data_IF_071421007329
#
_entry.id   IF_071421007329
#
_cell.length_a   1.000
_cell.length_b   1.000
_cell.length_c   1.000
_cell.angle_alpha   90.00
_cell.angle_beta   90.00
_cell.angle_gamma   90.00
#
_symmetry.space_group_name_H-M   'P 1'
#
loop_
_entity.id
_entity.type
_entity.pdbx_description
1 polymer ?
#
# COMPACT_ATOMS: atom_id res chain seq x y z
N UNK A 1 -10.41 -10.38 -20.34
CA UNK A 1 -9.98 -10.70 -19.02
C UNK A 1 -10.21 -9.58 -18.45
N UNK A 2 -10.03 -9.41 -16.94
CA UNK A 2 -10.32 -8.45 -15.89
C UNK A 2 -8.79 -7.64 -15.79
N UNK A 3 -8.48 -6.54 -15.74
CA UNK A 3 -7.42 -6.14 -14.80
C UNK A 3 -7.85 -5.36 -13.75
N UNK A 4 -6.81 -6.07 -12.74
CA UNK A 4 -6.98 -6.12 -11.07
C UNK A 4 -5.89 -5.21 -10.57
N UNK A 5 -5.66 -4.54 -9.91
CA UNK A 5 -4.77 -4.07 -9.13
C UNK A 5 -4.56 -4.75 -7.59
N UNK A 6 -3.33 -5.75 -6.80
CA UNK A 6 -3.11 -6.13 -6.20
C UNK A 6 -2.20 -5.41 -5.42
N UNK A 7 -2.77 -5.18 -4.31
CA UNK A 7 -1.19 -4.40 -3.32
C UNK A 7 -1.02 -5.97 -2.23
N UNK A 8 0.70 -6.34 -2.65
CA UNK A 8 0.76 -6.87 -1.62
C UNK A 8 1.92 -6.70 -0.66
N UNK A 9 1.68 -6.67 0.74
CA UNK A 9 2.11 -6.09 1.90
C UNK A 9 3.22 -7.31 2.72
N UNK A 10 4.72 -7.27 3.27
CA UNK A 10 5.32 -8.62 3.70
C UNK A 10 5.72 -7.45 4.55
N UNK A 11 6.39 -8.02 5.78
CA UNK A 11 7.27 -7.59 6.94
C UNK A 11 8.78 -8.00 6.44
N UNK A 12 9.54 -6.89 6.88
CA UNK A 12 10.77 -6.92 6.16
C UNK A 12 11.74 -8.06 7.90
N UNK A 13 12.36 -8.45 8.06
CA UNK A 13 12.88 -9.03 9.17
C UNK A 13 14.77 -8.25 9.17
N UNK A 14 14.57 -7.12 8.72
CA UNK A 14 16.31 -6.29 8.82
C UNK A 14 16.06 -5.07 8.01
N UNK A 15 15.78 -3.65 8.61
CA UNK A 15 15.43 -2.27 8.01
C UNK A 15 16.33 -2.36 6.29
N UNK A 16 14.95 -2.55 5.38
CA UNK A 16 15.57 -2.56 3.80
C UNK A 16 16.23 -1.58 3.42
N UNK A 17 17.24 -1.90 3.03
CA UNK A 17 17.79 -0.58 2.30
C UNK A 17 17.04 0.28 0.88
N UNK A 18 17.19 1.20 0.82
CA UNK A 18 16.48 2.45 -0.74
C UNK A 18 17.20 1.42 -1.63
N UNK A 19 18.15 0.15 -1.61
CA UNK A 19 19.20 -0.02 -2.49
C UNK A 19 18.57 -1.81 -2.88
N UNK A 20 18.02 -2.13 -2.04
CA UNK A 20 16.87 -3.54 -1.96
C UNK A 20 15.78 -2.65 -2.50
N UNK A 21 15.07 -1.55 -2.01
CA UNK A 21 13.47 -1.88 -2.70
C UNK A 21 14.24 -1.25 -4.13
N UNK A 22 15.05 -0.43 -4.79
CA UNK A 22 15.64 -0.21 -6.03
C UNK A 22 15.57 -2.07 -7.26
N UNK A 23 16.71 -2.54 -6.28
CA UNK A 23 16.88 -4.18 -6.79
C UNK A 23 15.15 -4.65 -6.88
N UNK A 24 14.73 -4.95 -6.04
CA UNK A 24 12.75 -5.23 -6.03
C UNK A 24 12.03 -4.62 -7.21
N UNK A 25 12.33 -3.29 -7.07
CA UNK A 25 11.71 -2.83 -7.84
C UNK A 25 11.69 -2.64 -9.55
N UNK A 26 13.30 -3.16 -9.40
CA UNK A 26 13.74 -3.40 -11.14
C UNK A 26 13.43 -4.38 -11.44
N UNK A 27 13.68 -5.43 -10.49
CA UNK A 27 13.04 -6.89 -10.68
C UNK A 27 11.27 -7.25 -10.93
N UNK A 28 10.51 -5.98 -10.59
CA UNK A 28 9.10 -5.75 -10.75
C UNK A 28 8.97 -5.09 -11.72
N UNK A 29 9.62 -4.36 -11.97
CA UNK A 29 9.30 -3.02 -13.67
C UNK A 29 9.11 -4.03 -14.48
N UNK A 30 9.34 -5.64 -14.82
CA UNK A 30 9.36 -6.27 -15.57
C UNK A 30 8.08 -6.51 -15.91
N UNK A 31 7.34 -6.52 -14.54
CA UNK A 31 6.05 -6.95 -14.61
C UNK A 31 4.71 -5.20 -14.67
N UNK A 32 4.97 -4.06 -14.81
CA UNK A 32 4.64 -3.04 -15.44
C UNK A 32 4.12 -2.92 -13.38
N UNK A 33 4.20 -2.81 -12.61
CA UNK A 33 4.35 -2.56 -10.99
C UNK A 33 4.91 -1.40 -10.38
N UNK A 34 4.42 -1.19 -9.06
CA UNK A 34 5.31 -0.15 -8.50
C UNK A 34 5.61 -0.51 -6.94
N UNK A 35 6.48 -0.28 -6.81
CA UNK A 35 6.90 -0.43 -5.05
C UNK A 35 7.16 0.68 -4.20
N UNK A 36 6.68 0.53 -3.24
CA UNK A 36 6.76 1.56 -2.25
C UNK A 36 6.90 1.05 -0.74
N UNK A 37 7.74 1.98 0.11
CA UNK A 37 7.50 1.49 1.66
C UNK A 37 6.67 2.33 2.55
N UNK A 38 5.73 1.33 3.18
CA UNK A 38 4.79 2.39 4.02
C UNK A 38 5.24 2.75 4.90
N UNK A 39 4.75 4.10 5.74
CA UNK A 39 5.19 4.76 6.69
C UNK A 39 5.42 4.07 8.45
N UNK A 40 4.98 3.48 8.42
CA UNK A 40 5.18 1.64 9.17
C UNK A 40 6.11 1.36 9.12
N UNK A 41 7.31 1.31 10.31
CA UNK A 41 8.34 0.66 10.42
C UNK A 41 8.50 -0.77 10.46
N UNK A 42 9.37 -1.04 9.06
CA UNK A 42 9.50 -2.66 9.07
C UNK A 42 8.14 -3.51 7.73
N UNK A 43 7.76 -2.34 7.24
CA UNK A 43 6.77 -2.58 6.48
C UNK A 43 6.70 -1.95 5.21
N UNK A 44 6.47 -3.25 4.07
CA UNK A 44 6.60 -3.03 2.43
C UNK A 44 6.01 -3.60 1.86
N UNK A 45 5.49 -2.43 0.42
CA UNK A 45 4.73 -2.88 -0.06
C UNK A 45 4.57 -2.77 -1.33
N UNK A 46 3.87 -3.77 -2.38
CA UNK A 46 4.17 -3.52 -3.91
C UNK A 46 2.61 -3.57 -4.65
N UNK A 47 2.41 -2.53 -5.21
CA UNK A 47 1.09 -2.56 -5.95
C UNK A 47 1.49 -3.38 -7.20
N UNK A 48 0.67 -3.95 -8.17
CA UNK A 48 1.22 -4.85 -9.26
C UNK A 48 -0.59 -4.54 -10.18
N UNK A 49 -0.42 -4.27 -11.41
CA UNK A 49 -1.42 -4.17 -12.26
C UNK A 49 -1.39 -5.36 -13.12
N UNK A 50 -2.39 -6.32 -12.82
CA UNK A 50 -2.49 -7.65 -14.04
C UNK A 50 -3.86 -8.18 -14.27
N UNK A 51 -3.56 -9.13 -15.24
CA UNK A 51 -5.18 -9.59 -16.31
C UNK A 51 -5.28 -11.09 -15.32
N UNK A 52 -6.76 -11.08 -14.93
CA UNK A 52 -7.20 -12.37 -14.71
C UNK A 52 -8.59 -12.68 -14.69
N UNK A 53 -8.59 -13.99 -14.81
CA UNK A 53 -10.20 -14.37 -14.87
C UNK A 53 -10.74 -14.05 -13.91
N UNK A 54 -9.66 -13.93 -12.22
CA UNK A 54 -11.15 -14.25 -11.44
C UNK A 54 -9.66 -13.88 -10.09
N UNK A 55 -10.73 -13.14 -9.16
CA UNK A 55 -9.84 -12.46 -7.86
C UNK A 55 -8.57 -13.74 -7.33
N UNK A 56 -9.22 -14.83 -7.21
CA UNK A 56 -8.29 -15.88 -6.67
C UNK A 56 -6.90 -15.67 -7.38
N UNK A 57 -7.02 -16.25 -8.76
CA UNK A 57 -6.25 -16.16 -9.77
C UNK A 57 -5.21 -14.96 -9.67
N UNK A 58 -5.69 -13.88 -9.30
CA UNK A 58 -5.63 -12.87 -9.33
C UNK A 58 -4.42 -12.61 -8.00
N UNK A 59 -4.72 -12.79 -7.11
CA UNK A 59 -4.09 -13.00 -5.26
C UNK A 59 -3.03 -14.03 -5.78
N UNK A 60 -2.72 -15.15 -6.51
CA UNK A 60 -1.75 -15.87 -6.45
C UNK A 60 -0.88 -15.47 -7.22
N UNK A 61 -1.00 -14.70 -8.57
CA UNK A 61 -0.06 -14.27 -9.52
C UNK A 61 0.79 -13.30 -8.64
N UNK A 62 -0.15 -12.27 -8.37
CA UNK A 62 0.20 -11.47 -7.39
C UNK A 62 1.35 -11.81 -6.15
N UNK A 63 0.76 -12.71 -5.46
CA UNK A 63 1.96 -13.09 -4.15
C UNK A 63 3.26 -13.98 -5.44
N UNK A 64 2.88 -14.83 -6.47
CA UNK A 64 3.88 -15.38 -7.01
C UNK A 64 4.96 -14.44 -7.36
N UNK A 65 4.61 -13.51 -8.34
CA UNK A 65 5.36 -12.45 -9.01
C UNK A 65 6.35 -11.71 -7.28
N UNK A 66 5.92 -10.82 -6.34
CA UNK A 66 6.44 -10.19 -5.55
C UNK A 66 7.06 -11.11 -5.08
N UNK A 67 6.94 -12.66 -4.25
CA UNK A 67 7.84 -13.44 -3.98
C UNK A 67 9.42 -13.59 -5.07
N UNK A 68 9.10 -13.56 -6.14
CA UNK A 68 10.17 -13.77 -7.05
C UNK A 68 11.00 -12.63 -6.66
N UNK A 69 10.24 -11.42 -7.12
CA UNK A 69 11.32 -10.57 -6.75
C UNK A 69 12.27 -10.26 -5.29
N UNK A 70 11.47 -10.39 -4.33
CA UNK A 70 12.22 -10.36 -3.53
C UNK A 70 12.75 -11.46 -2.66
N UNK A 71 13.22 -12.99 -3.66
CA UNK A 71 13.82 -13.78 -3.31
C UNK A 71 15.18 -13.56 -4.79
N UNK A 72 14.73 -12.51 -5.69
CA UNK A 72 15.88 -12.52 -6.39
C UNK A 72 16.61 -11.15 -5.94
N UNK A 73 16.33 -10.35 -4.92
CA UNK A 73 17.11 -9.29 -4.36
C UNK A 73 17.45 -10.53 -3.03
N UNK A 74 17.43 -11.32 -2.64
CA UNK A 74 18.30 -12.15 -1.70
C UNK A 74 17.18 -11.65 -0.11
N UNK A 75 16.38 -11.43 -0.09
CA UNK A 75 14.67 -11.15 1.16
C UNK A 75 14.25 -12.13 1.63
N UNK A 76 14.15 -12.44 2.77
CA UNK A 76 12.96 -12.94 3.23
C UNK A 76 12.10 -12.65 2.83
N UNK A 77 10.73 -13.42 2.56
CA UNK A 77 9.72 -13.34 2.27
C UNK A 77 8.08 -13.61 3.00
N UNK A 78 7.95 -12.33 4.04
CA UNK A 78 7.38 -13.02 5.24
C UNK A 78 6.03 -12.06 4.66
N UNK A 79 4.89 -12.60 3.85
CA UNK A 79 3.39 -11.60 3.68
C UNK A 79 2.61 -11.67 4.87
N UNK A 80 2.52 -10.38 5.29
CA UNK A 80 1.35 -10.07 6.08
C UNK A 80 -0.17 -9.87 5.93
N UNK A 81 -0.27 -9.15 4.61
CA UNK A 81 -1.48 -9.03 3.52
C UNK A 81 -1.26 -9.03 2.07
N UNK A 82 -2.14 -9.30 1.46
CA UNK A 82 -3.02 -9.19 0.47
C UNK A 82 -3.98 -8.41 -0.02
N UNK A 83 -3.98 -7.49 -0.48
CA UNK A 83 -5.49 -6.93 -0.95
C UNK A 83 -5.45 -7.05 -2.51
N UNK A 84 -6.50 -7.25 -3.00
CA UNK A 84 -6.64 -7.40 -4.31
C UNK A 84 -7.76 -6.82 -4.86
N UNK A 85 -7.88 -5.51 -5.56
CA UNK A 85 -9.37 -5.24 -5.89
C UNK A 85 -9.41 -5.23 -7.52
N UNK A 86 -10.74 -4.99 -8.22
CA UNK A 86 -10.78 -4.52 -9.67
C UNK A 86 -10.18 -3.12 -9.72
N UNK A 87 -9.68 -2.92 -11.33
CA UNK A 87 -9.45 -1.78 -11.04
C UNK A 87 -10.60 -0.82 -11.15
N UNK A 88 -12.01 -0.79 -11.39
CA UNK A 88 -12.58 -0.12 -11.27
C UNK A 88 -12.77 0.62 -9.48
N UNK A 89 -12.76 -0.19 -8.90
CA UNK A 89 -12.87 -0.25 -7.71
C UNK A 89 -11.83 0.49 -6.90
N UNK A 90 -10.53 0.45 -7.63
CA UNK A 90 -9.17 0.59 -7.26
C UNK A 90 -9.59 2.43 -7.29
N UNK A 91 -9.65 2.82 -8.69
CA UNK A 91 -9.79 4.05 -9.41
C UNK A 91 -10.86 4.42 -8.36
N UNK A 92 -12.27 4.21 -7.71
CA UNK A 92 -13.07 4.68 -6.94
C UNK A 92 -12.70 4.99 -5.44
N UNK A 93 -11.65 4.22 -4.95
CA UNK A 93 -11.26 4.45 -3.95
C UNK A 93 -10.51 5.22 -3.88
N UNK A 94 -9.24 5.82 -5.17
CA UNK A 94 -8.23 6.61 -5.27
C UNK A 94 -9.20 7.88 -5.18
N UNK A 95 -9.97 7.87 -5.98
CA UNK A 95 -11.10 9.37 -5.67
C UNK A 95 -11.94 9.81 -4.42
N UNK A 96 -12.02 8.68 -4.12
CA UNK A 96 -12.52 9.13 -2.26
C UNK A 96 -11.24 9.05 -1.34
N UNK A 97 -9.82 8.64 -1.61
CA UNK A 97 -8.75 9.12 -0.69
C UNK A 97 -8.50 10.61 -1.35
N UNK A 98 -8.95 11.23 -2.75
CA UNK A 98 -8.46 12.80 -2.82
C UNK A 98 -9.19 13.43 -2.34
N UNK A 99 -10.24 13.69 -1.36
CA UNK A 99 -11.28 14.41 -0.90
C UNK A 99 -10.90 14.42 0.44
N UNK A 100 -9.92 15.34 1.21
CA UNK A 100 -9.56 15.60 2.34
C UNK A 100 -10.66 15.93 3.30
N UNK A 101 -11.32 14.93 4.14
CA UNK A 101 -12.05 15.15 5.30
C UNK A 101 -12.19 17.25 5.09
N UNK A 102 -13.32 17.83 5.18
CA UNK A 102 -13.59 19.08 5.59
C UNK A 102 -13.38 19.21 7.18
N UNK A 103 -12.19 18.79 7.70
CA UNK A 103 -11.90 19.43 9.24
C UNK A 103 -12.51 20.82 9.28
N UNK A 104 -13.59 20.73 10.01
CA UNK A 104 -14.65 21.87 10.06
C UNK A 104 -13.17 22.37 11.31
N UNK A 105 -12.65 23.41 11.43
CA UNK A 105 -12.29 24.13 12.45
C UNK A 105 -13.44 24.45 13.18
N UNK A 106 -14.54 23.66 14.01
CA UNK A 106 -15.24 24.33 15.03
C UNK A 106 -14.22 24.22 16.16
N UNK A 107 -13.83 25.70 16.77
CA UNK A 107 -13.79 26.26 17.58
C UNK A 107 -12.76 26.13 18.49
N UNK A 108 -11.81 26.82 18.17
CA UNK A 108 -10.31 26.95 19.10
C UNK A 108 -11.29 28.18 20.11
N UNK A 109 -10.90 27.74 21.04
CA UNK A 109 -11.27 28.48 22.18
C UNK A 109 -12.61 29.16 23.07
N UNK A 110 -13.15 28.25 23.72
CA UNK A 110 -14.00 29.04 24.96
C UNK A 110 -12.59 29.19 26.25
N UNK A 111 -12.27 30.44 25.34
CA UNK A 111 -10.95 31.24 27.23
C UNK A 111 -11.52 33.02 26.85
N UNK A 112 -12.88 33.20 27.71
CA UNK A 112 -12.37 34.11 29.36
C UNK A 112 -13.77 34.57 29.61
N UNK A 113 -14.79 33.43 30.24
CA UNK A 113 -15.66 33.81 31.40
C UNK A 113 -15.52 33.27 32.71
N UNK A 114 -14.36 34.04 33.26
CA UNK A 114 -14.10 34.42 34.52
C UNK A 114 -15.17 34.64 35.71
N UNK A 115 -15.75 33.66 36.32
CA UNK A 115 -16.99 34.10 37.55
C UNK A 115 -16.25 34.39 38.60
N UNK A 116 -16.53 35.28 38.86
CA UNK A 116 -16.88 35.54 40.49
C UNK A 116 -17.78 36.48 40.87
N UNK A 117 -18.94 36.22 41.37
CA UNK A 117 -20.31 37.12 42.60
C UNK A 117 -19.31 37.34 43.72
N UNK A 118 -19.59 38.66 44.57
CA UNK A 118 -21.28 38.91 44.94
C UNK A 118 -21.08 40.31 44.60
#
# INVERSE_FOLDING_TARGET
MTSWVARVEWRDGSAMSDIDLLSIAAALSSYNTSVGREHEIGRVSASLSLEASTLRQAAVDALRIVRGAVLDAGRPFHPVGVEVVDEPTFVARLAQSASPPRVGYAEVSGLDAHPDPP
#
